data_IF_789069613179
#
_entry.id   IF_789069613179
#
_cell.length_a   1.000
_cell.length_b   1.000
_cell.length_c   1.000
_cell.angle_alpha   90.00
_cell.angle_beta   90.00
_cell.angle_gamma   90.00
#
_symmetry.space_group_name_H-M   'P 1'
#
loop_
_entity.id
_entity.type
_entity.pdbx_description
1 polymer ?
#
# COMPACT_ATOMS: atom_id res chain seq x y z
N UNK A 1 -5.03 -0.56 -14.41
CA UNK A 1 -4.56 0.85 -14.63
C UNK A 1 -3.08 1.42 -14.31
N UNK A 2 -2.59 2.32 -14.92
CA UNK A 2 -1.39 2.67 -14.75
C UNK A 2 -0.85 3.23 -12.95
N UNK A 3 -0.12 3.27 -13.01
CA UNK A 3 0.30 3.71 -11.14
C UNK A 3 0.22 5.27 -11.35
N UNK A 4 -0.43 6.16 -11.05
CA UNK A 4 -0.62 7.56 -10.80
C UNK A 4 -0.09 8.38 -9.81
N UNK A 5 0.64 9.28 -10.16
CA UNK A 5 1.25 10.19 -8.90
C UNK A 5 0.14 11.20 -8.77
N UNK A 6 -0.07 11.65 -7.96
CA UNK A 6 -1.15 13.02 -7.73
C UNK A 6 -0.44 13.88 -7.10
N UNK A 7 0.66 13.70 -6.17
CA UNK A 7 1.07 14.67 -5.43
C UNK A 7 2.59 14.07 -5.77
N UNK A 8 3.51 14.82 -5.46
CA UNK A 8 5.14 14.97 -5.59
C UNK A 8 5.78 16.28 -4.51
N UNK A 9 6.83 16.22 -3.47
CA UNK A 9 7.12 17.77 -3.23
C UNK A 9 8.51 17.42 -2.86
N UNK A 10 9.45 17.23 -2.84
CA UNK A 10 10.93 17.41 -2.42
C UNK A 10 11.58 18.47 -2.36
N UNK A 11 11.86 18.94 -1.46
CA UNK A 11 12.55 19.72 -0.95
C UNK A 11 12.97 20.40 0.44
N UNK A 12 14.44 21.51 0.51
CA UNK A 12 15.01 21.55 1.90
C UNK A 12 13.95 22.57 2.73
N UNK A 13 13.61 21.83 3.55
CA UNK A 13 12.47 22.35 5.02
C UNK A 13 13.37 22.51 6.19
N UNK A 14 12.51 23.58 6.51
CA UNK A 14 13.31 23.32 8.14
C UNK A 14 12.64 22.41 8.94
N UNK A 15 13.51 22.42 10.31
CA UNK A 15 12.59 21.63 10.98
C UNK A 15 11.18 22.07 11.83
N UNK A 16 11.24 23.14 11.95
CA UNK A 16 9.87 24.09 12.17
C UNK A 16 8.74 23.64 11.70
N UNK A 17 8.90 24.00 9.64
CA UNK A 17 8.02 23.98 8.23
C UNK A 17 7.61 22.92 8.79
N UNK A 18 8.30 21.81 8.45
CA UNK A 18 7.80 20.38 8.79
C UNK A 18 6.98 19.79 9.91
N UNK A 19 7.53 20.22 11.01
CA UNK A 19 6.32 20.08 12.06
C UNK A 19 5.26 21.25 11.95
N UNK A 20 5.40 21.91 11.29
CA UNK A 20 3.88 22.38 10.74
C UNK A 20 3.33 20.99 9.80
N UNK A 21 3.61 20.95 8.59
CA UNK A 21 2.59 20.05 7.88
C UNK A 21 2.47 18.71 8.90
N UNK A 22 3.53 18.12 9.76
CA UNK A 22 2.99 16.68 10.15
C UNK A 22 1.84 17.84 11.44
N UNK A 23 1.45 18.44 12.04
CA UNK A 23 0.55 19.38 12.82
C UNK A 23 -0.65 19.19 12.22
N UNK A 24 -0.54 19.55 10.89
CA UNK A 24 -1.68 20.32 9.98
C UNK A 24 -2.08 18.07 9.72
N UNK A 25 -1.32 17.73 9.28
CA UNK A 25 -1.81 16.10 9.19
C UNK A 25 -2.36 15.35 9.80
N UNK A 26 -1.81 15.68 10.97
CA UNK A 26 -2.15 15.45 12.17
C UNK A 26 -3.79 15.69 12.95
N UNK A 27 -3.87 17.24 12.68
CA UNK A 27 -5.28 17.46 13.03
C UNK A 27 -6.25 17.40 12.25
N UNK A 28 -5.99 17.20 11.12
CA UNK A 28 -7.13 16.63 10.09
C UNK A 28 -7.50 15.37 10.09
N UNK A 29 -6.52 14.17 10.62
CA UNK A 29 -6.62 13.12 10.97
C UNK A 29 -7.64 12.55 12.17
N UNK A 30 -7.52 13.92 13.03
CA UNK A 30 -7.92 13.47 14.51
C UNK A 30 -9.46 14.37 13.96
N UNK A 31 -9.69 14.99 13.09
CA UNK A 31 -11.02 15.77 13.45
C UNK A 31 -12.14 15.08 11.64
N UNK A 32 -10.90 13.62 11.17
CA UNK A 32 -11.97 13.13 10.51
C UNK A 32 -12.51 13.72 9.24
N UNK A 33 -11.31 15.07 8.62
CA UNK A 33 -11.27 15.41 7.26
C UNK A 33 -10.33 15.33 6.79
N UNK A 34 -11.01 16.12 5.40
CA UNK A 34 -9.82 15.75 4.08
C UNK A 34 -8.38 16.56 4.90
N UNK A 35 -7.45 16.19 4.54
CA UNK A 35 -5.90 16.38 4.81
C UNK A 35 -5.14 17.44 3.12
N UNK A 36 -5.11 18.61 3.55
CA UNK A 36 -4.59 19.37 2.06
C UNK A 36 -3.04 19.02 2.09
N UNK A 37 -2.55 19.07 1.40
CA UNK A 37 -1.32 18.78 0.60
C UNK A 37 -0.89 19.90 0.14
N UNK A 38 0.32 20.86 0.50
CA UNK A 38 0.53 21.86 0.03
C UNK A 38 2.32 22.21 -0.91
N UNK A 39 2.33 22.21 -2.05
CA UNK A 39 3.65 22.74 -2.47
C UNK A 39 3.76 23.77 -3.31
N UNK A 40 3.89 24.95 -3.19
CA UNK A 40 3.89 26.79 -3.97
C UNK A 40 2.28 26.67 -4.77
N UNK A 41 2.24 26.06 -5.32
CA UNK A 41 0.92 26.49 -6.43
C UNK A 41 0.21 25.13 -6.76
N UNK A 42 0.75 23.90 -6.16
CA UNK A 42 0.37 22.76 -6.35
C UNK A 42 -0.69 22.65 -4.50
N UNK A 43 -1.62 22.25 -4.99
CA UNK A 43 -2.85 22.06 -3.66
C UNK A 43 -3.95 20.29 -3.67
N UNK A 44 -3.48 19.73 -3.10
CA UNK A 44 -4.71 18.37 -3.18
C UNK A 44 -5.33 18.36 -1.80
N UNK A 45 -6.48 17.86 -2.03
CA UNK A 45 -7.36 17.28 -0.78
C UNK A 45 -7.31 15.64 -1.09
N UNK A 46 -6.54 14.78 0.12
CA UNK A 46 -6.79 13.76 0.36
C UNK A 46 -7.55 13.25 1.35
N UNK A 47 -8.70 12.16 1.38
CA UNK A 47 -9.63 11.83 2.53
C UNK A 47 -9.24 10.85 2.95
N UNK A 48 -8.55 10.26 4.13
CA UNK A 48 -7.79 9.41 4.51
C UNK A 48 -9.18 8.58 5.01
N UNK A 49 -9.43 7.30 5.00
CA UNK A 49 -10.73 6.67 6.04
C UNK A 49 -10.65 6.73 7.15
N UNK A 50 -11.67 5.98 8.30
CA UNK A 50 -11.05 5.82 9.80
C UNK A 50 -9.73 5.06 10.29
N UNK A 51 -10.05 3.84 9.69
CA UNK A 51 -8.44 3.29 10.02
C UNK A 51 -7.28 2.38 8.60
N UNK A 52 -6.71 4.05 8.24
CA UNK A 52 -5.87 3.27 7.23
C UNK A 52 -4.64 2.45 7.78
N UNK A 53 -3.91 1.93 7.17
CA UNK A 53 -2.76 1.15 7.63
C UNK A 53 -1.18 2.35 7.74
N UNK A 54 -0.66 2.33 8.76
CA UNK A 54 -0.01 3.37 8.91
C UNK A 54 1.35 2.17 8.80
N UNK A 55 2.28 2.80 7.97
CA UNK A 55 3.70 1.81 8.49
C UNK A 55 4.67 3.26 8.49
N UNK A 56 5.79 2.97 9.07
CA UNK A 56 6.75 3.94 10.11
C UNK A 56 8.11 3.49 9.49
N UNK A 57 8.90 3.95 8.49
CA UNK A 57 10.39 3.08 8.07
C UNK A 57 11.75 4.33 8.34
N UNK A 58 12.66 3.40 8.66
CA UNK A 58 13.94 4.41 9.04
C UNK A 58 15.11 3.72 8.50
N UNK A 59 15.24 4.44 7.22
CA UNK A 59 16.89 3.93 6.73
C UNK A 59 18.18 4.57 7.05
N UNK A 60 19.30 4.08 7.01
CA UNK A 60 20.64 4.45 6.52
C UNK A 60 21.32 3.39 5.21
N UNK A 61 21.55 4.53 4.35
CA UNK A 61 22.23 4.15 3.52
C UNK A 61 23.43 5.22 3.07
N UNK A 62 24.66 4.72 2.49
CA UNK A 62 25.60 5.51 1.91
C UNK A 62 25.77 7.00 2.52
N UNK A 63 25.53 6.81 3.83
CA UNK A 63 25.47 8.42 4.63
C UNK A 63 24.58 9.22 4.57
N UNK A 64 23.18 8.92 4.02
CA UNK A 64 22.00 9.45 3.96
C UNK A 64 21.20 8.57 5.76
N UNK A 65 20.37 9.58 6.04
CA UNK A 65 18.72 8.63 7.18
C UNK A 65 17.67 9.14 6.48
N UNK A 66 17.65 8.57 6.20
CA UNK A 66 15.99 8.86 5.61
C UNK A 66 15.12 8.57 6.89
N UNK A 67 13.37 8.86 7.15
CA UNK A 67 12.63 8.68 7.25
C UNK A 67 11.47 8.53 6.85
N UNK A 68 10.31 7.55 6.78
CA UNK A 68 9.50 7.66 5.92
C UNK A 68 7.99 7.39 6.57
N UNK A 69 6.76 8.51 6.57
CA UNK A 69 5.85 7.97 7.27
C UNK A 69 4.50 7.72 5.97
N UNK A 70 3.61 6.84 6.17
CA UNK A 70 3.71 6.19 4.78
C UNK A 70 1.98 5.91 5.58
N UNK A 71 0.67 6.47 4.92
CA UNK A 71 -0.50 6.00 5.13
C UNK A 71 -0.83 5.25 3.77
N UNK A 72 -1.82 3.57 3.90
CA UNK A 72 -2.37 3.34 2.60
C UNK A 72 -4.16 2.81 2.44
N UNK A 73 -4.72 3.55 2.11
CA UNK A 73 -5.71 2.43 1.93
C UNK A 73 -6.38 2.12 0.34
N UNK A 74 -7.07 1.22 0.55
CA UNK A 74 -7.82 1.71 -1.00
C UNK A 74 -8.56 2.39 -1.15
N UNK A 75 -8.69 3.02 -2.34
CA UNK A 75 -9.61 4.12 -2.99
C UNK A 75 -10.46 3.58 -3.66
N UNK A 76 -11.65 3.17 -3.56
CA UNK A 76 -12.82 2.49 -3.57
C UNK A 76 -13.21 1.29 -2.56
N UNK A 77 -13.70 1.86 -1.14
CA UNK A 77 -14.93 1.44 -0.56
C UNK A 77 -15.74 2.47 -0.51
N UNK A 78 -16.82 2.79 -0.94
CA UNK A 78 -17.72 3.02 -1.06
C UNK A 78 -18.56 2.29 0.09
N UNK A 79 -18.61 2.85 1.55
CA UNK A 79 -19.74 2.64 2.81
C UNK A 79 -20.38 1.28 3.13
N UNK A 80 -20.39 1.57 4.57
CA UNK A 80 -21.87 1.13 5.19
C UNK A 80 -21.39 2.07 6.22
N UNK A 81 -22.51 3.42 6.12
CA UNK A 81 -22.81 3.84 7.50
C UNK A 81 -24.50 3.00 7.35
N UNK A 82 -23.78 1.98 8.53
CA UNK A 82 -25.58 1.36 8.82
C UNK A 82 -25.93 2.55 10.11
N UNK A 83 -26.64 3.49 9.43
CA UNK A 83 -27.77 4.00 10.92
C UNK A 83 -28.60 3.33 11.00
N UNK A 84 -28.39 3.25 13.16
CA UNK A 84 -29.23 1.77 13.58
C UNK A 84 -30.44 2.52 13.71
N UNK A 85 -31.58 1.61 12.93
CA UNK A 85 -32.84 1.19 13.47
C UNK A 85 -33.50 0.34 12.50
N UNK A 86 -33.43 -0.32 13.74
CA UNK A 86 -34.65 -1.46 14.19
C UNK A 86 -35.23 -2.69 13.11
N UNK A 87 -34.98 -4.02 13.85
CA UNK A 87 -36.02 -5.08 13.66
C UNK A 87 -35.91 -5.92 12.28
N UNK A 88 -35.53 -6.82 12.22
CA UNK A 88 -36.83 -8.08 11.97
C UNK A 88 -36.40 -9.44 10.76
N UNK A 89 -36.21 -10.49 11.37
CA UNK A 89 -36.39 -11.79 10.51
C UNK A 89 -35.26 -12.08 9.47
N UNK A 90 -34.72 -13.32 9.98
CA UNK A 90 -34.22 -14.64 9.42
C UNK A 90 -34.77 -15.05 8.40
N UNK A 91 -33.89 -15.52 7.25
CA UNK A 91 -34.17 -16.71 6.65
C UNK A 91 -32.62 -17.35 5.61
N UNK A 92 -32.32 -18.29 5.54
CA UNK A 92 -31.41 -19.09 4.45
C UNK A 92 -30.54 -18.42 3.80
N UNK A 93 -29.12 -19.28 4.41
CA UNK A 93 -28.16 -19.72 3.57
C UNK A 93 -28.18 -20.63 2.66
N UNK A 94 -27.58 -19.87 1.45
CA UNK A 94 -27.26 -20.85 0.21
C UNK A 94 -26.13 -20.90 0.61
N UNK A 95 -25.27 -21.65 1.08
CA UNK A 95 -23.77 -22.18 0.99
C UNK A 95 -23.27 -23.05 -0.21
N UNK A 96 -23.09 -22.10 -1.18
CA UNK A 96 -22.43 -22.66 -2.52
C UNK A 96 -20.48 -22.77 -1.76
N UNK A 97 -20.31 -23.19 -0.86
CA UNK A 97 -19.24 -23.22 -0.59
C UNK A 97 -17.79 -23.46 -1.61
N UNK A 98 -17.36 -22.49 -2.19
CA UNK A 98 -15.80 -22.73 -2.44
C UNK A 98 -14.97 -22.38 -1.89
N UNK A 99 -14.40 -24.03 -1.36
CA UNK A 99 -13.31 -23.99 -0.52
C UNK A 99 -12.36 -23.36 -0.96
N UNK A 100 -11.16 -22.32 0.22
CA UNK A 100 -10.07 -21.07 -0.51
C UNK A 100 -9.31 -22.07 -1.20
N UNK A 101 -9.32 -22.01 -2.28
CA UNK A 101 -8.27 -22.84 -3.10
C UNK A 101 -7.08 -22.46 -1.83
N UNK A 102 -6.28 -23.80 -1.61
CA UNK A 102 -5.14 -23.76 -0.61
C UNK A 102 -3.99 -22.99 -1.93
N UNK A 103 -3.24 -21.85 -2.08
CA UNK A 103 -2.58 -20.95 -2.29
C UNK A 103 -1.53 -22.00 -2.93
N UNK A 104 -1.13 -22.47 -4.63
CA UNK A 104 -0.47 -23.58 -4.97
C UNK A 104 0.79 -22.92 -5.19
N UNK A 105 1.37 -21.45 -4.55
CA UNK A 105 2.52 -20.99 -4.41
C UNK A 105 3.21 -20.03 -3.24
N UNK A 106 4.25 -20.11 -3.40
CA UNK A 106 4.85 -18.93 -1.91
C UNK A 106 6.41 -18.11 -2.89
N UNK A 107 5.79 -17.17 -2.27
CA UNK A 107 6.99 -16.41 -2.76
C UNK A 107 7.76 -16.49 -1.65
N UNK A 108 9.23 -15.96 -2.43
CA UNK A 108 10.38 -16.70 -1.96
C UNK A 108 11.54 -14.79 -2.15
N UNK A 109 12.00 -14.14 -1.22
CA UNK A 109 12.65 -13.46 -1.10
C UNK A 109 14.07 -13.44 -1.28
N UNK A 110 15.14 -13.13 -2.10
CA UNK A 110 16.12 -13.61 -1.96
C UNK A 110 17.61 -12.58 -2.34
N UNK A 111 18.86 -12.77 -2.19
CA UNK A 111 19.85 -11.63 -2.73
C UNK A 111 20.43 -12.67 -4.07
N UNK A 112 20.75 -12.08 -5.09
CA UNK A 112 21.47 -12.41 -6.30
C UNK A 112 22.43 -12.68 -6.44
N UNK A 113 23.72 -13.30 -7.02
CA UNK A 113 24.82 -12.83 -8.17
C UNK A 113 25.42 -11.51 -7.80
N UNK A 114 24.75 -10.47 -8.29
CA UNK A 114 24.69 -9.33 -8.70
C UNK A 114 24.62 -8.86 -7.12
N UNK A 115 24.34 -9.28 -5.87
CA UNK A 115 24.23 -8.51 -4.82
C UNK A 115 22.63 -8.01 -4.57
N UNK A 116 21.82 -7.80 -5.71
CA UNK A 116 20.78 -7.41 -5.48
C UNK A 116 19.59 -8.02 -4.70
N UNK A 117 18.55 -7.69 -3.98
CA UNK A 117 17.67 -8.25 -3.72
C UNK A 117 16.48 -8.42 -4.39
N UNK A 118 15.75 -10.04 -4.70
CA UNK A 118 14.86 -10.13 -5.71
C UNK A 118 13.87 -11.11 -4.94
N UNK A 119 12.71 -11.33 -5.33
CA UNK A 119 11.47 -11.78 -5.02
C UNK A 119 11.27 -13.04 -6.11
N UNK A 120 10.72 -13.87 -6.13
CA UNK A 120 9.93 -14.88 -6.49
C UNK A 120 9.21 -15.62 -6.42
N UNK A 121 7.74 -15.62 -7.16
CA UNK A 121 6.86 -16.68 -6.65
C UNK A 121 6.75 -18.32 -7.24
N UNK A 122 7.12 -19.35 -6.25
CA UNK A 122 6.64 -20.36 -6.61
C UNK A 122 6.21 -21.26 -6.66
N UNK A 123 5.87 -22.24 -7.49
CA UNK A 123 4.54 -22.71 -7.70
C UNK A 123 5.30 -24.18 -7.01
N UNK A 124 4.09 -24.85 -5.67
CA UNK A 124 3.96 -26.28 -5.54
C UNK A 124 4.84 -27.04 -6.54
N UNK A 125 4.85 -27.48 -7.49
CA UNK A 125 5.91 -27.91 -8.54
C UNK A 125 7.46 -27.62 -8.55
N UNK A 126 7.71 -26.35 -7.98
CA UNK A 126 9.36 -26.01 -8.29
C UNK A 126 8.94 -24.69 -9.33
N UNK A 127 8.16 -24.77 -10.52
CA UNK A 127 8.13 -23.67 -11.52
C UNK A 127 8.03 -21.82 -11.06
N UNK A 128 8.89 -21.07 -11.44
CA UNK A 128 8.55 -19.80 -10.91
C UNK A 128 7.60 -19.37 -11.60
N UNK A 129 6.28 -18.92 -11.05
CA UNK A 129 5.51 -18.08 -11.96
C UNK A 129 5.67 -16.35 -12.22
N UNK A 130 6.18 -16.04 -11.60
CA UNK A 130 6.50 -14.29 -11.66
C UNK A 130 7.76 -14.37 -11.17
N UNK A 131 8.10 -13.11 -10.77
CA UNK A 131 9.40 -12.82 -10.53
C UNK A 131 9.62 -11.05 -10.55
N UNK A 132 9.78 -10.44 -9.57
CA UNK A 132 10.20 -9.10 -9.58
C UNK A 132 10.73 -7.77 -10.37
N UNK A 133 11.01 -8.56 -11.72
CA UNK A 133 11.48 -7.85 -12.50
C UNK A 133 12.82 -7.24 -12.38
N UNK A 134 12.80 -6.90 -11.65
CA UNK A 134 14.14 -5.46 -10.94
C UNK A 134 14.94 -6.16 -9.77
N UNK A 135 15.93 -5.66 -9.86
CA UNK A 135 16.53 -5.92 -8.43
C UNK A 135 17.10 -4.87 -7.44
N UNK A 136 16.44 -5.28 -6.39
CA UNK A 136 16.20 -4.13 -5.32
C UNK A 136 17.42 -3.93 -3.93
N UNK A 137 17.60 -2.50 -3.55
CA UNK A 137 19.01 -2.28 -3.17
C UNK A 137 19.09 -2.80 -1.59
N UNK A 138 17.73 -2.79 -1.45
CA UNK A 138 17.52 -3.63 0.27
C UNK A 138 16.76 -4.95 0.04
N UNK A 139 16.03 -5.54 1.29
CA UNK A 139 15.63 -6.65 1.46
C UNK A 139 14.19 -6.08 1.57
N UNK A 140 13.80 -5.21 2.37
CA UNK A 140 12.47 -4.76 2.20
C UNK A 140 11.83 -3.88 1.12
N UNK A 141 12.44 -3.07 0.02
CA UNK A 141 11.93 -2.53 -0.67
C UNK A 141 11.92 -3.96 -1.65
N UNK A 142 12.41 -4.97 -2.02
CA UNK A 142 11.72 -6.16 -2.43
C UNK A 142 11.13 -6.84 -1.73
N UNK A 143 10.60 -7.04 -0.22
CA UNK A 143 9.49 -7.26 0.15
C UNK A 143 8.28 -6.29 -0.06
N UNK A 144 8.38 -5.18 -0.19
CA UNK A 144 7.14 -3.84 -0.75
C UNK A 144 6.74 -4.02 -2.02
N UNK A 145 7.77 -4.62 -3.02
CA UNK A 145 7.57 -4.73 -4.26
C UNK A 145 6.55 -6.07 -4.36
N UNK A 146 6.66 -7.14 -3.33
CA UNK A 146 6.34 -8.38 -3.33
C UNK A 146 4.82 -8.05 -2.89
N UNK A 147 4.86 -7.35 -1.87
CA UNK A 147 3.25 -6.94 -1.21
C UNK A 147 2.73 -6.04 -2.44
N UNK A 148 2.92 -5.15 -2.82
CA UNK A 148 2.36 -4.78 -3.79
C UNK A 148 1.51 -5.66 -5.07
N UNK A 149 2.58 -6.20 -5.06
CA UNK A 149 2.09 -7.51 -6.34
C UNK A 149 1.10 -8.14 -5.77
N UNK A 150 0.98 -8.91 -4.24
CA UNK A 150 -0.07 -9.69 -4.03
C UNK A 150 -0.90 -8.93 -3.35
N UNK A 151 -1.13 -7.35 -3.55
CA UNK A 151 -2.24 -6.34 -2.85
C UNK A 151 -3.09 -6.32 -4.63
N UNK A 152 -2.31 -6.19 -5.13
CA UNK A 152 -2.99 -5.55 -6.72
C UNK A 152 -2.96 -7.00 -7.61
N UNK A 153 -2.45 -7.61 -8.47
CA UNK A 153 -2.52 -8.75 -8.54
C UNK A 153 -3.70 -9.74 -9.24
N UNK A 154 -4.65 -9.50 -7.55
CA UNK A 154 -6.04 -10.48 -7.38
C UNK A 154 -7.17 -9.24 -8.80
N UNK A 155 -7.02 -8.61 -8.67
CA UNK A 155 -7.87 -7.46 -9.53
C UNK A 155 -7.19 -7.00 -10.78
N UNK A 156 -6.20 -7.09 -11.17
CA UNK A 156 -5.69 -6.55 -12.43
C UNK A 156 -6.41 -7.16 -13.76
N UNK A 157 -6.59 -6.48 -14.32
CA UNK A 157 -6.87 -6.87 -15.50
C UNK A 157 -5.62 -7.79 -16.56
N UNK A 158 -5.87 -8.93 -17.61
CA UNK A 158 -5.09 -9.68 -18.57
C UNK A 158 -5.02 -8.36 -19.36
N UNK A 159 -3.98 -7.83 -19.85
CA UNK A 159 -4.53 -7.12 -21.59
C UNK A 159 -3.11 -8.12 -22.24
N UNK A 160 -4.14 -8.68 -23.54
CA UNK A 160 -3.34 -9.63 -24.37
C UNK A 160 -2.65 -8.57 -25.52
N UNK A 161 -1.47 -8.20 -26.42
CA UNK A 161 -0.93 -7.54 -27.39
C UNK A 161 -1.39 -8.70 -28.26
#
# INVERSE_FOLDING_TARGET
MADETLFESERQRSRTDIAGVLRSLATALENDGPVTLEDGAQSIDIDPPATPTFEIEVERESGKCSLELELEWNEHEEGENVSAAAEGESAESDDTGAEPAQSLGRFEVFRDRASEWRWRLVHRNGNIIATGGEGYTSKQNALKGMRSVMQNAPDADVVSE
#
